data_IF_796838373439
#
_entry.id   IF_796838373439
#
_cell.length_a   1.000
_cell.length_b   1.000
_cell.length_c   1.000
_cell.angle_alpha   90.00
_cell.angle_beta   90.00
_cell.angle_gamma   90.00
#
_symmetry.space_group_name_H-M   'P 1'
#
loop_
_entity.id
_entity.type
_entity.pdbx_description
1 polymer ?
#
# COMPACT_ATOMS: atom_id res chain seq x y z
N UNK A 1 -22.77 -3.40 13.45
CA UNK A 1 -23.57 -1.89 13.81
C UNK A 1 -23.37 -1.30 15.19
N UNK A 2 -22.89 0.39 14.92
CA UNK A 2 -22.46 0.81 16.08
C UNK A 2 -23.11 0.84 17.28
N UNK A 3 -22.57 -0.34 18.02
CA UNK A 3 -23.38 -0.14 19.28
C UNK A 3 -22.63 0.83 20.58
N UNK A 4 -23.90 1.33 21.75
CA UNK A 4 -22.83 1.91 22.35
C UNK A 4 -21.39 1.84 23.06
N UNK A 5 -21.51 0.04 22.92
CA UNK A 5 -19.84 0.03 23.31
C UNK A 5 -18.95 -0.15 22.69
N UNK A 6 -19.18 -0.40 20.97
CA UNK A 6 -18.07 -0.24 20.06
C UNK A 6 -18.00 1.58 19.59
N UNK A 7 -18.65 2.48 19.70
CA UNK A 7 -18.12 3.79 19.88
C UNK A 7 -17.32 4.16 21.22
N UNK A 8 -17.73 3.46 22.60
CA UNK A 8 -17.17 3.81 23.65
C UNK A 8 -15.64 3.57 23.73
N UNK A 9 -15.36 1.97 22.94
CA UNK A 9 -14.34 1.47 22.47
C UNK A 9 -13.24 2.06 21.62
N UNK A 10 -14.17 2.65 20.79
CA UNK A 10 -13.83 3.66 19.84
C UNK A 10 -12.89 4.50 20.23
N UNK A 11 -13.45 5.50 21.40
CA UNK A 11 -13.23 6.60 21.66
C UNK A 11 -12.09 6.63 22.91
N UNK A 12 -12.28 5.56 23.66
CA UNK A 12 -10.71 5.37 24.69
C UNK A 12 -9.70 4.49 23.99
N UNK A 13 -9.82 3.68 23.16
CA UNK A 13 -8.02 3.67 22.15
C UNK A 13 -8.15 4.72 21.60
N UNK A 14 -8.95 5.79 20.98
CA UNK A 14 -9.05 6.82 20.14
C UNK A 14 -7.97 7.48 21.33
N UNK A 15 -8.31 8.14 22.56
CA UNK A 15 -7.65 8.40 23.24
C UNK A 15 -6.48 7.92 23.89
N UNK A 16 -6.16 6.94 24.26
CA UNK A 16 -4.82 6.37 24.88
C UNK A 16 -4.04 6.61 23.58
N UNK A 17 -4.18 6.17 22.19
CA UNK A 17 -3.29 6.02 20.74
C UNK A 17 -2.97 7.75 20.44
N UNK A 18 -4.15 8.67 20.77
CA UNK A 18 -3.73 9.75 21.09
C UNK A 18 -2.54 10.78 22.28
N UNK A 19 -2.76 9.77 23.06
CA UNK A 19 -2.35 10.24 24.32
C UNK A 19 -0.71 9.64 23.84
N UNK A 20 -0.55 8.44 23.47
CA UNK A 20 1.02 7.66 23.09
C UNK A 20 1.72 8.60 21.82
N UNK A 21 0.71 9.13 21.56
CA UNK A 21 1.76 9.78 20.04
C UNK A 21 1.63 11.27 20.76
N UNK A 22 1.46 11.97 21.75
CA UNK A 22 1.55 13.31 22.68
C UNK A 22 2.69 13.04 23.46
N UNK A 23 3.09 11.53 23.78
CA UNK A 23 3.83 12.00 25.14
C UNK A 23 4.92 10.71 24.51
N UNK A 24 5.36 10.09 23.43
CA UNK A 24 6.04 8.92 23.45
C UNK A 24 7.44 10.35 22.85
N UNK A 25 8.53 9.67 23.01
CA UNK A 25 9.83 10.95 22.36
C UNK A 25 9.79 10.33 21.00
N UNK A 26 9.55 8.98 20.61
CA UNK A 26 9.41 8.76 18.94
C UNK A 26 8.67 9.49 18.17
N UNK A 27 7.35 9.76 18.77
CA UNK A 27 6.87 10.86 17.50
C UNK A 27 7.38 11.85 17.29
N UNK A 28 7.86 12.88 18.25
CA UNK A 28 8.58 14.05 18.08
C UNK A 28 10.02 14.11 17.27
N UNK A 29 10.56 12.58 16.45
CA UNK A 29 11.59 12.66 15.59
C UNK A 29 10.73 12.45 14.06
N UNK A 30 9.60 12.79 13.85
CA UNK A 30 9.30 12.66 12.84
C UNK A 30 8.99 14.40 12.02
N UNK A 31 8.64 14.11 10.86
CA UNK A 31 8.44 15.38 9.61
C UNK A 31 7.34 16.41 10.60
N UNK A 32 6.11 16.11 11.53
CA UNK A 32 5.27 16.45 11.61
C UNK A 32 5.20 16.56 13.48
N UNK A 33 4.50 17.86 13.80
CA UNK A 33 4.61 17.53 15.29
C UNK A 33 3.75 16.59 15.74
N UNK A 34 4.10 15.88 16.97
CA UNK A 34 2.80 15.42 17.83
C UNK A 34 1.62 15.67 17.80
N UNK A 35 1.38 16.86 17.77
CA UNK A 35 -0.29 17.67 17.55
C UNK A 35 -0.71 17.19 15.96
N UNK A 36 0.07 17.21 15.30
CA UNK A 36 -0.64 17.54 13.71
C UNK A 36 -0.97 15.80 13.74
N UNK A 37 0.49 14.54 14.06
CA UNK A 37 0.43 13.25 14.28
C UNK A 37 -0.82 12.95 14.10
N UNK A 38 -1.39 13.51 15.71
CA UNK A 38 -2.59 13.00 16.30
C UNK A 38 -3.79 12.86 15.92
N UNK A 39 -3.69 14.71 14.83
CA UNK A 39 -4.66 14.91 14.21
C UNK A 39 -5.25 13.71 12.82
N UNK A 40 -3.91 13.75 12.25
CA UNK A 40 -3.99 12.50 11.03
C UNK A 40 -4.54 11.15 11.20
N UNK A 41 -3.66 11.05 12.90
CA UNK A 41 -4.41 9.25 13.45
C UNK A 41 -5.89 9.63 13.47
N UNK A 42 -6.80 10.55 14.15
CA UNK A 42 -7.77 10.84 14.17
C UNK A 42 -9.03 10.83 12.81
N UNK A 43 -8.01 11.89 11.79
CA UNK A 43 -8.61 11.84 10.24
C UNK A 43 -8.83 10.17 9.50
N UNK A 44 -7.70 9.28 10.19
CA UNK A 44 -7.35 7.80 9.68
C UNK A 44 -8.39 7.17 10.32
N UNK A 45 -9.00 7.30 11.69
CA UNK A 45 -9.56 6.30 12.39
C UNK A 45 -11.07 7.31 11.82
N UNK A 46 -11.48 8.32 11.85
CA UNK A 46 -12.79 8.72 11.12
C UNK A 46 -13.20 8.01 9.57
N UNK A 47 -11.84 8.04 8.57
CA UNK A 47 -11.86 7.15 7.17
C UNK A 47 -12.03 5.77 7.42
N UNK A 48 -11.69 5.00 8.81
CA UNK A 48 -11.65 3.68 9.01
C UNK A 48 -13.02 3.32 9.49
N UNK A 49 -13.58 4.24 9.94
CA UNK A 49 -14.78 4.23 10.77
C UNK A 49 -16.01 4.33 9.28
N UNK A 50 -16.05 5.34 8.68
CA UNK A 50 -16.55 5.69 7.13
C UNK A 50 -16.40 4.34 6.29
N UNK A 51 -15.39 4.06 6.55
CA UNK A 51 -15.07 2.62 5.73
C UNK A 51 -15.90 1.05 5.99
N UNK A 52 -15.65 1.43 7.22
CA UNK A 52 -16.33 -0.26 7.90
C UNK A 52 -18.16 0.14 7.70
N UNK A 53 -18.57 1.17 8.17
CA UNK A 53 -20.11 1.98 7.98
C UNK A 53 -20.31 1.44 6.72
N UNK A 54 -19.50 2.14 5.51
CA UNK A 54 -19.93 1.78 3.97
C UNK A 54 -19.27 0.16 3.70
N UNK A 55 -18.90 -0.35 4.06
CA UNK A 55 -19.04 -1.63 3.90
C UNK A 55 -20.24 -2.80 4.58
N UNK A 56 -20.38 -2.10 5.52
CA UNK A 56 -21.59 -2.69 6.04
C UNK A 56 -23.19 -2.80 5.27
N UNK A 57 -23.00 -1.56 5.47
CA UNK A 57 -24.83 -1.07 5.05
C UNK A 57 -24.56 -1.25 3.41
N UNK A 58 -23.85 -0.73 2.47
CA UNK A 58 -23.32 -0.73 0.69
C UNK A 58 -23.47 -1.74 0.16
N UNK A 59 -22.51 -2.86 0.74
CA UNK A 59 -22.11 -4.22 0.64
C UNK A 59 -22.46 -5.45 1.12
N UNK A 60 -23.36 -4.85 2.28
CA UNK A 60 -23.73 -6.34 2.87
C UNK A 60 -22.49 -6.94 3.52
N UNK A 61 -21.60 -6.45 4.04
CA UNK A 61 -20.04 -6.78 4.45
C UNK A 61 -18.89 -6.82 3.89
N UNK A 62 -18.33 -7.72 2.94
CA UNK A 62 -17.07 -7.74 2.77
C UNK A 62 -15.97 -8.11 2.67
N UNK A 63 -14.50 -8.14 2.71
CA UNK A 63 -13.57 -8.95 3.06
C UNK A 63 -12.90 -8.18 4.93
N UNK A 64 -13.20 -7.35 4.74
CA UNK A 64 -12.74 -6.59 6.04
C UNK A 64 -13.90 -7.19 7.18
N UNK A 65 -15.26 -7.78 7.08
CA UNK A 65 -15.70 -8.56 7.92
C UNK A 65 -15.51 -9.57 8.17
N UNK A 66 -15.29 -10.20 6.78
CA UNK A 66 -15.04 -11.71 6.80
C UNK A 66 -13.54 -11.99 7.45
N UNK A 67 -12.65 -11.01 7.22
CA UNK A 67 -11.28 -10.86 8.47
C UNK A 67 -11.72 -11.08 9.55
N UNK A 68 -12.39 -10.35 10.00
CA UNK A 68 -12.87 -10.21 11.80
C UNK A 68 -13.77 -11.33 11.87
N UNK A 69 -14.50 -11.56 11.07
CA UNK A 69 -15.31 -12.96 11.78
C UNK A 69 -14.19 -13.83 12.10
N UNK A 70 -13.73 -14.79 10.85
CA UNK A 70 -12.67 -15.63 11.64
C UNK A 70 -11.21 -15.29 12.67
N UNK A 71 -11.24 -13.94 12.47
CA UNK A 71 -10.63 -13.70 13.58
C UNK A 71 -11.30 -14.18 14.81
N UNK A 72 -12.63 -14.12 15.18
CA UNK A 72 -13.11 -14.19 16.31
C UNK A 72 -13.30 -16.14 16.83
N UNK A 73 -13.16 -16.79 15.61
CA UNK A 73 -13.01 -18.00 15.54
C UNK A 73 -11.33 -18.51 16.01
N UNK A 74 -10.42 -17.90 15.74
CA UNK A 74 -9.31 -17.62 16.47
C UNK A 74 -9.18 -17.69 17.78
N UNK A 75 -9.65 -16.59 18.53
CA UNK A 75 -10.16 -15.85 19.89
C UNK A 75 -10.87 -17.02 20.68
N UNK A 76 -12.06 -17.46 19.77
CA UNK A 76 -12.73 -18.44 20.33
C UNK A 76 -12.16 -20.06 21.34
N UNK A 77 -11.08 -19.88 20.35
CA UNK A 77 -10.32 -21.38 20.46
C UNK A 77 -9.17 -21.55 21.68
N UNK A 78 -9.29 -20.05 22.47
CA UNK A 78 -8.87 -20.07 23.93
C UNK A 78 -9.63 -20.43 24.89
N UNK A 79 -11.10 -20.50 24.95
CA UNK A 79 -12.22 -20.89 25.52
C UNK A 79 -12.38 -22.47 25.25
N UNK A 80 -12.39 -23.03 24.24
CA UNK A 80 -11.88 -24.08 23.76
C UNK A 80 -11.17 -24.89 23.95
N UNK A 81 -9.83 -24.80 23.40
CA UNK A 81 -8.91 -25.60 23.64
C UNK A 81 -7.79 -24.94 24.17
N UNK A 82 -7.57 -23.46 25.01
CA UNK A 82 -6.55 -23.52 25.12
C UNK A 82 -5.46 -22.09 24.44
N UNK A 83 -4.98 -21.59 25.00
CA UNK A 83 -4.17 -20.54 24.32
C UNK A 83 -2.88 -21.38 23.24
N UNK A 84 -2.67 -21.95 23.55
CA UNK A 84 -1.85 -22.95 22.59
C UNK A 84 -2.65 -22.96 21.61
N UNK A 85 -4.07 -23.39 21.17
CA UNK A 85 -4.24 -23.70 20.28
C UNK A 85 -4.62 -22.44 19.64
N UNK A 86 -4.47 -21.10 20.38
CA UNK A 86 -4.70 -20.10 20.07
C UNK A 86 -3.47 -19.46 19.28
N UNK A 87 -2.41 -19.95 20.01
CA UNK A 87 -1.04 -18.96 19.57
C UNK A 87 -0.66 -20.14 18.22
N UNK A 88 -1.09 -21.51 17.73
CA UNK A 88 -0.84 -21.98 16.45
C UNK A 88 -1.59 -21.59 15.55
N UNK A 89 -2.74 -21.23 15.65
CA UNK A 89 -3.51 -20.48 14.74
C UNK A 89 -3.43 -19.27 14.45
N UNK A 90 -2.33 -18.21 15.38
CA UNK A 90 -2.21 -17.10 14.95
C UNK A 90 -0.79 -17.26 14.36
N UNK A 91 0.49 -17.61 14.80
CA UNK A 91 1.78 -17.86 14.50
C UNK A 91 2.14 -19.11 13.65
N UNK A 92 1.24 -20.19 13.45
CA UNK A 92 1.69 -21.27 13.03
C UNK A 92 1.50 -21.56 11.71
N UNK A 93 2.05 -22.52 10.84
CA UNK A 93 1.84 -22.80 9.26
C UNK A 93 -0.39 -22.94 9.00
N UNK A 94 -0.18 -21.94 8.12
CA UNK A 94 -1.38 -22.42 7.77
C UNK A 94 -1.90 -23.05 6.17
N UNK A 95 -1.54 -24.56 6.81
CA UNK A 95 -1.49 -25.50 6.14
C UNK A 95 -2.74 -26.04 5.19
N UNK A 96 -2.89 -26.19 3.95
CA UNK A 96 -4.24 -26.99 3.69
C UNK A 96 -4.75 -28.40 3.85
N UNK A 97 -3.78 -29.05 4.48
CA UNK A 97 -3.82 -30.16 5.54
C UNK A 97 -3.21 -30.17 6.36
N UNK A 98 -3.44 -29.57 7.42
CA UNK A 98 -3.13 -29.17 8.84
C UNK A 98 -3.54 -30.02 9.98
N UNK A 99 -3.01 -30.32 11.25
CA UNK A 99 -3.28 -30.96 11.73
C UNK A 99 -4.55 -31.37 12.60
N UNK A 100 -5.52 -32.99 12.52
CA UNK A 100 -6.93 -32.71 12.92
C UNK A 100 -7.17 -31.96 13.92
N UNK A 101 -6.56 -31.30 15.00
CA UNK A 101 -6.66 -30.54 16.26
C UNK A 101 -7.05 -29.08 15.41
N UNK A 102 -6.90 -28.73 14.35
CA UNK A 102 -6.76 -27.53 13.57
C UNK A 102 -7.85 -27.22 12.84
N UNK A 103 -8.13 -28.76 11.70
CA UNK A 103 -8.93 -28.78 10.81
C UNK A 103 -10.75 -28.14 11.18
N UNK A 104 -11.18 -28.02 12.69
CA UNK A 104 -12.65 -27.78 12.76
C UNK A 104 -12.31 -25.97 13.05
N UNK A 105 -11.61 -25.70 13.32
CA UNK A 105 -10.83 -24.00 13.04
C UNK A 105 -10.69 -24.08 11.13
N UNK A 106 -10.36 -24.25 10.73
CA UNK A 106 -9.91 -24.28 9.34
C UNK A 106 -10.68 -24.24 8.74
N UNK A 107 -12.05 -25.23 9.04
CA UNK A 107 -13.34 -25.07 8.21
C UNK A 107 -14.35 -24.07 8.59
N UNK A 108 -14.52 -23.49 9.62
CA UNK A 108 -14.87 -22.40 10.15
C UNK A 108 -14.45 -21.38 9.78
N UNK A 109 -13.45 -20.91 9.00
CA UNK A 109 -12.74 -19.70 8.53
C UNK A 109 -12.59 -19.75 7.04
N UNK A 110 -12.93 -18.52 6.75
CA UNK A 110 -12.98 -18.38 4.77
C UNK A 110 -11.30 -18.21 4.31
N UNK A 111 -10.52 -17.45 4.95
CA UNK A 111 -9.28 -17.56 4.41
C UNK A 111 -7.75 -18.33 4.78
N UNK A 112 -8.33 -19.32 6.02
CA UNK A 112 -7.03 -20.19 6.66
C UNK A 112 -6.24 -20.61 5.33
N UNK A 113 -6.19 -21.00 4.21
CA UNK A 113 -5.65 -21.38 3.29
C UNK A 113 -4.95 -20.10 2.31
N UNK A 114 -5.60 -19.33 2.27
CA UNK A 114 -5.15 -17.91 1.72
C UNK A 114 -4.00 -17.08 2.58
N UNK A 115 -2.81 -17.27 2.55
CA UNK A 115 -1.71 -16.99 3.40
C UNK A 115 -2.18 -15.11 3.37
N UNK A 116 -2.12 -14.57 2.14
CA UNK A 116 -1.93 -13.15 2.10
C UNK A 116 -3.20 -12.57 2.95
N UNK A 117 -4.23 -13.28 2.90
CA UNK A 117 -5.54 -12.74 3.44
C UNK A 117 -5.24 -12.75 5.40
N UNK A 118 -4.99 -14.10 5.54
CA UNK A 118 -4.75 -14.68 6.72
C UNK A 118 -4.08 -13.89 7.88
N UNK A 119 -2.91 -13.34 7.06
CA UNK A 119 -2.55 -12.15 7.42
C UNK A 119 -3.14 -10.89 8.52
N UNK A 120 -4.16 -10.76 7.29
CA UNK A 120 -5.59 -10.00 8.27
C UNK A 120 -6.16 -9.97 9.37
N UNK A 121 -6.41 -11.46 9.30
CA UNK A 121 -7.22 -12.87 10.43
C UNK A 121 -6.44 -12.34 11.52
N UNK A 122 -4.92 -12.69 10.97
CA UNK A 122 -4.12 -12.91 12.17
C UNK A 122 -4.10 -11.16 13.21
N UNK A 123 -3.62 -10.65 12.31
CA UNK A 123 -4.03 -9.16 12.61
C UNK A 123 -4.58 -8.64 13.52
N UNK A 124 -6.08 -8.84 13.04
CA UNK A 124 -7.31 -8.75 14.01
C UNK A 124 -7.49 -9.81 15.13
N UNK A 125 -7.14 -11.35 14.92
CA UNK A 125 -7.31 -12.43 16.52
C UNK A 125 -6.32 -11.76 17.72
N UNK A 126 -5.18 -11.10 17.07
CA UNK A 126 -3.63 -10.54 17.87
C UNK A 126 -4.54 -9.03 18.48
N UNK A 127 -5.11 -8.02 17.95
CA UNK A 127 -6.14 -6.80 18.51
C UNK A 127 -7.20 -7.11 18.83
N UNK A 128 -7.65 -8.25 18.96
CA UNK A 128 -9.03 -8.88 19.62
C UNK A 128 -8.80 -8.82 21.08
N UNK A 129 -7.65 -9.64 21.32
CA UNK A 129 -7.36 -9.91 23.11
C UNK A 129 -7.58 -8.68 23.78
N UNK A 130 -7.07 -7.09 22.68
CA UNK A 130 -7.19 -6.06 23.77
C UNK A 130 -8.40 -5.44 23.40
N UNK A 131 -9.02 -5.64 22.30
CA UNK A 131 -10.59 -4.82 22.19
C UNK A 131 -11.70 -5.55 22.46
N UNK A 132 -11.37 -7.26 22.92
CA UNK A 132 -12.48 -7.39 23.35
C UNK A 132 -13.51 -8.12 21.90
N UNK A 133 -12.84 -8.20 20.94
CA UNK A 133 -13.56 -8.90 19.49
C UNK A 133 -14.57 -7.37 19.39
N UNK A 134 -14.32 -6.43 19.44
CA UNK A 134 -15.02 -5.14 18.54
C UNK A 134 -14.33 -4.52 17.44
N UNK A 135 -14.51 -4.70 16.14
CA UNK A 135 -13.93 -4.47 14.81
C UNK A 135 -14.16 -2.84 14.73
N UNK A 136 -14.47 -2.10 15.51
CA UNK A 136 -14.22 -0.71 15.27
C UNK A 136 -12.70 -0.30 15.94
N UNK A 137 -12.89 -1.05 17.34
CA UNK A 137 -11.98 -0.96 17.81
C UNK A 137 -10.39 -1.75 17.49
N UNK A 138 -10.77 -2.53 16.70
CA UNK A 138 -9.12 -2.91 15.99
C UNK A 138 -8.90 -1.85 14.90
N UNK A 139 -10.16 -1.43 14.23
CA UNK A 139 -9.47 -0.43 13.02
C UNK A 139 -8.83 0.46 13.53
N UNK A 140 -9.06 0.95 15.16
CA UNK A 140 -8.21 1.96 15.83
C UNK A 140 -6.46 1.49 15.65
N UNK A 141 -7.25 0.43 16.41
CA UNK A 141 -5.63 -0.26 16.37
C UNK A 141 -4.28 -0.37 14.78
N UNK A 142 -5.44 -0.56 14.18
CA UNK A 142 -5.04 -0.42 12.88
C UNK A 142 -4.35 0.80 11.67
N UNK A 143 -5.32 1.67 12.19
CA UNK A 143 -4.71 3.19 11.99
C UNK A 143 -3.36 3.33 12.66
N UNK A 144 -3.34 3.25 13.82
CA UNK A 144 -2.39 3.34 14.75
C UNK A 144 -0.83 2.95 14.12
N UNK A 145 -1.05 1.72 13.47
CA UNK A 145 -0.02 0.41 13.16
C UNK A 145 0.30 1.44 11.67
N UNK A 146 -0.57 1.22 10.89
CA UNK A 146 -0.52 2.34 9.17
C UNK A 146 -0.10 3.48 9.44
N UNK A 147 -0.29 3.78 10.41
CA UNK A 147 0.51 6.06 10.45
C UNK A 147 1.86 5.79 10.65
N UNK A 148 2.26 4.65 11.55
CA UNK A 148 3.91 4.57 11.88
C UNK A 148 4.76 4.60 10.35
N UNK A 149 4.38 3.29 9.72
CA UNK A 149 4.86 3.24 8.07
C UNK A 149 4.21 4.68 7.37
N UNK A 150 3.42 5.53 7.44
CA UNK A 150 3.22 6.19 6.47
C UNK A 150 3.87 7.66 7.32
N UNK A 151 4.53 8.03 8.31
CA UNK A 151 5.40 8.71 9.19
C UNK A 151 6.44 8.43 8.35
N UNK A 152 7.40 6.72 8.38
CA UNK A 152 8.51 6.82 7.76
C UNK A 152 8.51 7.51 6.21
N UNK A 153 7.31 6.76 5.39
CA UNK A 153 7.41 7.44 3.99
C UNK A 153 7.70 9.00 3.90
N UNK A 154 6.82 9.86 4.92
CA UNK A 154 6.78 10.72 4.67
C UNK A 154 8.58 11.60 5.00
N UNK A 155 9.16 10.85 6.00
CA UNK A 155 10.17 11.20 6.22
C UNK A 155 11.15 11.05 5.20
N UNK A 156 11.15 9.70 4.61
CA UNK A 156 11.97 9.61 3.35
C UNK A 156 11.53 10.17 2.24
N UNK A 157 10.39 10.83 2.09
CA UNK A 157 10.20 11.92 1.11
C UNK A 157 10.44 13.26 1.46
N UNK A 158 10.62 13.48 2.67
CA UNK A 158 10.89 14.73 3.04
C UNK A 158 13.15 15.01 2.62
N UNK A 159 13.08 14.18 3.26
CA UNK A 159 14.58 13.97 2.87
C UNK A 159 15.34 14.10 1.92
N UNK A 160 14.23 13.16 0.66
CA UNK A 160 14.67 12.97 -0.43
C UNK A 160 14.20 14.53 -1.42
N UNK A 161 13.33 15.44 -1.27
CA UNK A 161 12.63 16.46 -1.50
C UNK A 161 12.15 17.39 -0.16
N UNK A 162 13.35 18.58 0.19
CA UNK A 162 12.47 18.90 1.46
C UNK A 162 11.53 20.04 1.11
N UNK A 163 11.50 20.93 -0.11
CA UNK A 163 10.87 22.06 -0.61
C UNK A 163 9.89 21.54 -0.98
N UNK A 164 9.27 19.76 -0.75
CA UNK A 164 7.82 19.22 -0.76
C UNK A 164 7.51 18.80 0.15
N UNK A 165 8.12 18.61 1.12
CA UNK A 165 7.17 18.33 2.13
C UNK A 165 6.18 18.61 2.50
N UNK A 166 5.24 19.81 2.02
CA UNK A 166 3.73 20.00 2.47
C UNK A 166 3.00 19.57 1.49
N UNK A 167 3.68 19.03 0.36
CA UNK A 167 2.99 18.64 -0.82
C UNK A 167 2.76 17.09 -0.74
N UNK A 168 3.99 16.41 0.00
CA UNK A 168 4.06 14.76 0.45
C UNK A 168 3.01 15.40 2.19
N UNK A 169 3.00 15.86 3.07
CA UNK A 169 2.24 15.87 3.57
C UNK A 169 0.62 15.41 2.85
N UNK A 170 0.27 16.49 2.21
CA UNK A 170 -1.31 16.70 1.76
C UNK A 170 -1.77 15.01 0.70
N UNK A 171 -0.37 15.03 -0.21
CA UNK A 171 -0.61 13.50 -0.56
C UNK A 171 -1.04 12.61 0.27
N UNK A 172 -0.13 12.37 1.05
CA UNK A 172 0.12 11.35 2.14
C UNK A 172 -0.84 11.32 3.08
N UNK A 173 -1.51 12.10 3.82
CA UNK A 173 -2.54 12.08 5.05
C UNK A 173 -4.06 12.73 4.44
N UNK A 174 -4.09 13.71 3.22
CA UNK A 174 -5.57 14.22 2.91
C UNK A 174 -6.01 13.84 1.65
N UNK A 175 -5.34 13.40 0.92
CA UNK A 175 -5.45 12.52 -0.22
C UNK A 175 -6.64 11.45 -0.22
N UNK A 176 -8.17 11.78 -0.65
CA UNK A 176 -9.22 11.08 -0.35
C UNK A 176 -9.02 9.26 -0.51
N UNK A 177 -8.83 8.42 -1.48
CA UNK A 177 -8.45 7.58 -2.04
C UNK A 177 -7.70 6.90 -1.01
N UNK A 178 -6.37 7.80 -0.70
CA UNK A 178 -5.10 7.21 0.14
C UNK A 178 -5.63 7.18 1.51
N UNK A 179 -6.20 7.83 2.12
CA UNK A 179 -6.84 7.89 3.80
C UNK A 179 -8.00 6.87 3.39
N UNK A 180 -8.74 6.93 2.30
CA UNK A 180 -9.68 5.92 2.57
C UNK A 180 -9.47 4.49 2.55
N UNK A 181 -8.79 4.26 1.55
CA UNK A 181 -8.02 2.55 1.23
C UNK A 181 -6.98 2.04 2.28
N UNK A 182 -6.37 2.84 3.18
CA UNK A 182 -5.25 2.93 3.80
C UNK A 182 -5.77 2.93 5.73
N UNK A 183 -7.20 2.87 5.55
CA UNK A 183 -7.93 3.00 7.01
C UNK A 183 -8.68 2.39 7.15
N UNK A 184 -9.42 1.51 6.22
CA UNK A 184 -9.89 0.24 6.39
C UNK A 184 -8.84 -1.09 6.65
N UNK A 185 -9.61 -2.11 7.40
CA UNK A 185 -8.87 -2.81 7.94
C UNK A 185 -8.65 -3.94 6.69
N UNK A 186 -7.99 -3.67 5.85
CA UNK A 186 -7.28 -4.65 4.90
C UNK A 186 -5.72 -4.66 4.18
N UNK A 187 -5.51 -4.90 2.88
CA UNK A 187 -4.33 -5.58 2.90
C UNK A 187 -3.34 -4.07 2.32
N UNK A 188 -4.03 -2.85 2.24
CA UNK A 188 -3.86 -1.96 1.81
C UNK A 188 -2.86 -0.80 2.23
N UNK A 189 -3.82 -0.29 3.55
CA UNK A 189 -3.14 0.04 4.46
C UNK A 189 -1.29 -0.70 5.13
N UNK A 190 -1.48 -1.53 5.05
CA UNK A 190 -0.10 -2.75 5.72
C UNK A 190 1.10 -2.51 4.79
N UNK A 191 0.31 -2.35 3.17
CA UNK A 191 1.25 -2.38 2.10
C UNK A 191 1.78 -0.87 1.89
N UNK A 192 1.16 0.15 1.70
CA UNK A 192 1.88 1.77 2.24
C UNK A 192 2.69 1.54 3.16
N UNK A 193 1.90 0.96 4.30
CA UNK A 193 3.35 0.61 5.66
C UNK A 193 4.84 0.62 5.31
N UNK A 194 4.11 -0.63 5.08
CA UNK A 194 5.33 -1.36 4.27
C UNK A 194 6.85 -1.05 3.10
N UNK A 195 5.95 -0.21 2.62
CA UNK A 195 6.33 0.27 1.35
C UNK A 195 7.12 1.47 2.08
N UNK A 196 6.82 1.99 3.14
CA UNK A 196 7.68 3.18 4.26
C UNK A 196 8.37 2.78 4.76
N UNK A 197 8.40 1.48 5.76
CA UNK A 197 9.50 1.29 6.24
C UNK A 197 10.71 0.79 5.57
N UNK A 198 10.77 0.05 4.30
CA UNK A 198 11.13 -0.15 3.09
C UNK A 198 12.27 0.93 2.44
N UNK A 199 11.63 1.91 2.09
CA UNK A 199 12.23 3.03 1.55
C UNK A 199 13.02 3.81 2.67
N UNK A 200 12.25 3.84 3.75
CA UNK A 200 13.15 4.61 4.72
C UNK A 200 14.28 4.51 5.09
N UNK A 201 14.28 2.87 5.54
CA UNK A 201 15.17 2.20 6.48
C UNK A 201 16.51 1.69 5.32
N UNK A 202 16.26 1.05 3.61
CA UNK A 202 17.13 1.40 3.17
C UNK A 202 17.82 2.84 2.92
N UNK A 203 17.28 3.55 2.91
CA UNK A 203 18.52 5.16 2.38
C UNK A 203 18.92 5.51 3.81
N UNK A 204 18.59 4.99 5.05
CA UNK A 204 19.13 5.20 6.27
C UNK A 204 20.25 4.10 5.57
N UNK A 205 20.05 3.05 5.79
CA UNK A 205 21.47 2.11 5.21
C UNK A 205 22.23 2.75 4.44
N UNK A 206 22.06 2.97 3.63
CA UNK A 206 22.86 3.84 2.48
C UNK A 206 23.49 5.24 2.95
N UNK A 207 23.19 6.16 3.50
CA UNK A 207 23.76 6.90 4.66
C UNK A 207 24.93 6.68 5.54
N UNK A 208 25.00 5.75 5.97
CA UNK A 208 25.75 5.27 7.26
C UNK A 208 26.46 4.75 6.58
N UNK A 209 26.68 3.73 5.78
CA UNK A 209 27.67 3.22 4.42
C UNK A 209 28.30 4.39 4.25
N UNK A 210 27.66 5.54 3.92
CA UNK A 210 28.59 6.82 2.88
C UNK A 210 29.40 7.83 3.98
N UNK A 211 28.47 7.84 5.74
CA UNK A 211 29.34 8.44 6.75
C UNK A 211 30.60 7.48 7.38
N UNK A 212 31.89 8.08 7.49
CA UNK A 212 32.31 6.88 8.58
C UNK A 212 32.06 6.17 9.69
N UNK A 213 32.61 4.79 9.61
CA UNK A 213 31.73 3.72 10.25
C UNK A 213 31.96 4.00 11.85
N UNK A 214 32.68 5.05 12.58
CA UNK A 214 32.91 5.25 13.84
C UNK A 214 32.14 5.89 14.64
N UNK A 215 30.64 6.07 14.27
CA UNK A 215 30.08 7.14 15.51
C UNK A 215 28.13 6.54 15.23
N UNK A 216 28.25 5.45 15.33
CA UNK A 216 26.49 4.94 15.56
C UNK A 216 26.65 4.03 16.06
N UNK A 217 25.76 4.47 17.62
CA UNK A 217 26.01 3.26 18.45
C UNK A 217 24.02 2.22 18.38
N UNK A 218 23.86 2.13 17.48
CA UNK A 218 22.77 1.18 16.61
C UNK A 218 22.69 0.48 15.56
N UNK A 219 23.94 -0.10 15.02
CA UNK A 219 24.00 -0.80 13.41
C UNK A 219 22.61 -1.50 12.75
N UNK A 220 22.05 -2.16 13.82
CA UNK A 220 21.07 -3.32 13.39
C UNK A 220 19.67 -2.81 13.48
N UNK A 221 19.62 -2.05 13.87
CA UNK A 221 18.06 -0.76 13.50
C UNK A 221 18.11 -0.97 12.38
N UNK A 222 18.26 -0.18 11.40
CA UNK A 222 18.13 0.22 9.88
C UNK A 222 18.01 -1.33 9.28
N UNK A 223 18.60 -2.38 9.51
CA UNK A 223 18.58 -3.76 8.98
C UNK A 223 17.43 -4.09 9.30
N UNK A 224 16.87 -4.29 10.80
CA UNK A 224 15.85 -4.67 11.09
C UNK A 224 14.93 -4.31 10.78
N UNK A 225 14.18 -2.60 10.66
CA UNK A 225 13.39 -2.33 9.84
C UNK A 225 13.28 -2.22 8.79
N UNK A 226 14.29 -2.67 7.79
CA UNK A 226 13.89 -2.73 6.12
C UNK A 226 13.62 -4.53 6.36
N UNK A 227 14.02 -5.45 7.15
CA UNK A 227 13.44 -7.25 6.86
C UNK A 227 12.03 -7.23 7.25
N UNK A 228 11.86 -6.31 8.43
CA UNK A 228 10.33 -6.03 8.92
C UNK A 228 9.41 -5.57 8.11
N UNK A 229 9.88 -4.39 7.17
CA UNK A 229 9.14 -3.39 5.74
C UNK A 229 9.24 -4.85 4.62
N UNK A 230 9.87 -5.42 4.05
CA UNK A 230 9.75 -6.52 3.83
C UNK A 230 9.09 -8.03 3.74
N UNK A 231 9.77 -8.77 4.57
CA UNK A 231 8.55 -9.24 5.74
C UNK A 231 7.17 -8.82 5.25
N UNK A 232 6.26 -7.79 5.81
CA UNK A 232 5.28 -7.19 5.60
C UNK A 232 4.74 -6.85 4.18
N UNK A 233 5.63 -6.25 3.63
CA UNK A 233 5.41 -6.58 2.23
C UNK A 233 4.87 -7.71 1.23
N UNK A 234 5.75 -8.62 1.55
CA UNK A 234 5.70 -10.25 0.95
C UNK A 234 4.39 -10.47 1.49
N UNK A 235 4.10 -10.53 2.62
CA UNK A 235 3.10 -11.48 3.02
C UNK A 235 1.51 -10.77 2.96
N UNK A 236 1.65 -9.40 2.68
CA UNK A 236 0.70 -9.20 2.36
C UNK A 236 0.31 -8.71 0.49
N UNK A 237 1.68 -8.88 0.03
CA UNK A 237 1.24 -8.50 -1.67
C UNK A 237 3.06 -8.39 -1.98
N UNK A 238 3.14 -9.40 -2.13
CA UNK A 238 4.09 -9.91 -3.01
C UNK A 238 4.74 -9.01 -4.41
N UNK A 239 3.74 -9.01 -5.26
CA UNK A 239 3.89 -8.33 -6.44
C UNK A 239 4.16 -6.76 -6.33
N UNK A 240 3.82 -6.06 -5.22
CA UNK A 240 4.45 -4.67 -4.87
C UNK A 240 5.74 -4.54 -4.75
N UNK A 241 6.05 -5.40 -3.86
CA UNK A 241 7.30 -6.05 -3.92
C UNK A 241 8.60 -6.26 -4.82
N UNK A 242 7.77 -6.83 -5.84
CA UNK A 242 8.63 -7.52 -6.43
C UNK A 242 8.78 -6.05 -8.00
N UNK A 243 7.53 -5.27 -7.69
CA UNK A 243 7.62 -3.97 -8.82
C UNK A 243 8.67 -3.24 -8.15
N UNK A 244 8.23 -2.90 -6.76
CA UNK A 244 9.50 -2.13 -6.07
C UNK A 244 10.73 -1.94 -6.30
N UNK A 245 11.39 -3.40 -6.20
CA UNK A 245 12.81 -3.93 -6.23
C UNK A 245 13.69 -3.41 -7.09
N UNK A 246 13.12 -3.63 -8.76
CA UNK A 246 13.96 -3.27 -9.62
C UNK A 246 14.20 -1.67 -9.23
N UNK A 247 13.05 -0.35 -9.03
CA UNK A 247 13.23 0.70 -9.17
C UNK A 247 14.05 1.13 -7.70
N UNK A 248 14.26 0.61 -6.87
CA UNK A 248 15.12 0.55 -5.40
C UNK A 248 16.47 0.64 -5.82
N UNK A 249 16.91 -0.76 -6.57
CA UNK A 249 17.93 -0.87 -7.05
C UNK A 249 18.46 0.33 -8.17
N UNK A 250 17.56 1.01 -8.87
CA UNK A 250 18.16 2.33 -10.24
C UNK A 250 18.06 3.25 -8.98
N UNK A 251 17.12 3.64 -8.06
CA UNK A 251 17.63 4.63 -7.13
C UNK A 251 18.59 4.90 -6.20
N UNK A 252 19.39 3.69 -5.52
CA UNK A 252 20.00 3.48 -5.08
C UNK A 252 21.97 3.14 -5.36
N UNK A 253 21.48 2.63 -6.10
CA UNK A 253 23.18 2.50 -7.59
C UNK A 253 23.58 3.57 -8.12
N UNK A 254 22.36 3.82 -8.85
CA UNK A 254 22.92 5.23 -9.83
C UNK A 254 23.62 6.17 -8.82
N UNK A 255 24.61 6.78 -9.43
CA UNK A 255 25.14 7.83 -8.50
C UNK A 255 24.89 9.05 -9.69
N UNK A 256 24.11 9.95 -8.25
CA UNK A 256 23.38 11.09 -8.52
C UNK A 256 24.68 12.03 -9.75
N UNK A 257 25.42 11.76 -9.55
CA UNK A 257 26.61 12.85 -10.87
C UNK A 257 26.51 11.88 -12.36
N UNK A 258 25.63 11.41 -12.37
CA UNK A 258 25.79 10.33 -13.66
C UNK A 258 25.21 10.72 -15.08
N UNK A 259 25.83 11.11 -15.76
CA UNK A 259 25.87 11.67 -17.66
C UNK A 259 23.93 11.40 -17.82
N UNK A 260 24.39 9.72 -17.67
CA UNK A 260 23.12 8.96 -18.26
C UNK A 260 21.92 8.11 -17.10
N UNK A 261 22.08 8.58 -16.38
CA UNK A 261 21.16 8.18 -15.19
C UNK A 261 19.67 8.08 -15.62
N UNK A 262 19.23 8.29 -16.55
CA UNK A 262 18.01 7.67 -17.37
C UNK A 262 18.28 6.47 -17.46
N UNK A 263 18.90 6.05 -18.86
CA UNK A 263 19.23 4.99 -19.47
C UNK A 263 19.62 4.14 -18.88
N UNK A 264 20.75 3.92 -17.83
CA UNK A 264 21.08 3.16 -16.75
C UNK A 264 19.83 2.65 -16.14
N UNK A 265 18.75 3.58 -15.44
CA UNK A 265 17.60 3.26 -14.90
C UNK A 265 16.56 2.05 -15.66
N UNK A 266 16.49 2.26 -16.86
CA UNK A 266 15.72 2.12 -17.76
C UNK A 266 16.19 0.15 -17.95
N UNK A 267 17.13 0.08 -17.86
CA UNK A 267 18.46 -0.63 -18.58
C UNK A 267 18.12 -1.82 -17.32
N UNK A 268 18.25 -1.12 -16.17
CA UNK A 268 17.72 -2.04 -15.27
C UNK A 268 16.38 -2.51 -14.59
N UNK A 269 15.52 -1.81 -15.19
CA UNK A 269 14.41 -2.07 -15.35
C UNK A 269 14.05 -3.29 -16.39
N UNK A 270 14.65 -2.70 -17.46
CA UNK A 270 14.64 -3.78 -18.47
C UNK A 270 15.18 -5.26 -18.03
N UNK A 271 16.22 -5.09 -17.78
CA UNK A 271 17.31 -6.38 -17.22
C UNK A 271 16.42 -7.28 -16.54
N UNK A 272 15.83 -6.50 -15.41
CA UNK A 272 15.11 -7.23 -14.60
C UNK A 272 13.86 -7.88 -14.96
N UNK A 273 12.78 -7.15 -15.83
CA UNK A 273 11.60 -7.68 -16.21
C UNK A 273 11.97 -8.84 -17.09
N UNK A 274 12.77 -9.00 -17.80
CA UNK A 274 13.71 -9.91 -19.01
C UNK A 274 13.70 -10.88 -17.80
N UNK A 275 14.74 -10.91 -16.91
CA UNK A 275 15.19 -12.14 -15.66
C UNK A 275 13.34 -12.82 -15.61
N UNK A 276 12.84 -11.83 -14.73
CA UNK A 276 11.61 -12.67 -14.49
C UNK A 276 10.73 -13.28 -15.56
N UNK A 277 10.50 -12.45 -17.17
CA UNK A 277 9.79 -13.23 -18.01
C UNK A 277 10.44 -14.97 -18.60
N UNK A 278 11.96 -14.80 -17.94
CA UNK A 278 12.40 -15.84 -18.35
C UNK A 278 12.80 -16.69 -17.27
N UNK A 279 11.93 -17.24 -15.75
CA UNK A 279 12.18 -18.19 -14.68
C UNK A 279 11.63 -18.99 -15.12
N UNK A 280 10.87 -19.00 -16.22
CA UNK A 280 10.29 -20.37 -16.68
C UNK A 280 11.29 -21.29 -17.02
N UNK A 281 12.53 -21.03 -17.48
CA UNK A 281 13.73 -22.18 -17.37
C UNK A 281 14.42 -22.17 -16.49
N UNK A 282 14.05 -22.00 -15.08
CA UNK A 282 14.44 -22.67 -14.08
C UNK A 282 13.46 -23.91 -13.35
N UNK A 283 12.07 -23.28 -13.57
CA UNK A 283 10.59 -23.96 -13.13
C UNK A 283 9.55 -23.72 -14.21
N UNK A 284 9.10 -24.30 -14.61
CA UNK A 284 8.05 -24.15 -15.45
C UNK A 284 6.92 -23.40 -15.22
N UNK A 285 6.87 -23.93 -13.78
CA UNK A 285 5.06 -23.25 -12.86
C UNK A 285 5.26 -21.78 -12.64
N UNK A 286 6.93 -21.35 -12.68
CA UNK A 286 7.12 -20.40 -12.67
C UNK A 286 7.28 -19.32 -13.88
N UNK A 287 6.35 -19.39 -15.00
CA UNK A 287 6.16 -18.93 -16.29
C UNK A 287 4.72 -17.59 -15.75
N UNK A 288 5.41 -16.68 -15.89
CA UNK A 288 4.62 -15.14 -15.30
C UNK A 288 3.69 -15.18 -16.53
N UNK A 289 3.48 -15.46 -17.33
CA UNK A 289 2.44 -15.38 -17.88
C UNK A 289 1.10 -16.00 -17.67
N UNK A 290 1.42 -17.67 -17.25
CA UNK A 290 0.12 -18.25 -16.89
C UNK A 290 -0.32 -18.31 -15.86
N UNK A 291 0.50 -17.43 -14.65
CA UNK A 291 1.03 -17.41 -13.28
C UNK A 291 -0.47 -15.67 -13.88
N UNK A 292 0.12 -14.74 -14.26
CA UNK A 292 -1.14 -13.39 -14.58
C UNK A 292 -2.30 -14.19 -15.23
N UNK A 293 -2.40 -15.31 -15.89
CA UNK A 293 -3.49 -15.55 -17.16
C UNK A 293 -4.51 -16.33 -16.00
N UNK A 294 -3.91 -16.93 -14.89
CA UNK A 294 -4.62 -17.54 -13.75
C UNK A 294 -5.52 -16.56 -12.83
N UNK A 295 -4.97 -15.80 -12.57
CA UNK A 295 -4.80 -14.73 -11.88
C UNK A 295 -5.96 -13.84 -12.34
N UNK A 296 -5.74 -13.41 -13.72
CA UNK A 296 -7.24 -12.51 -14.69
C UNK A 296 -8.26 -13.65 -14.12
N UNK A 297 -8.09 -15.09 -14.85
CA UNK A 297 -9.43 -15.66 -14.89
C UNK A 297 -10.32 -16.05 -13.69
N UNK A 298 -9.17 -16.00 -12.72
CA UNK A 298 -10.09 -15.92 -11.39
C UNK A 298 -10.68 -14.45 -10.38
N UNK A 299 -10.07 -13.27 -11.14
CA UNK A 299 -11.18 -11.73 -11.38
C UNK A 299 -12.09 -12.34 -11.99
N UNK A 300 -12.15 -12.99 -13.05
CA UNK A 300 -13.09 -12.74 -13.96
C UNK A 300 -14.44 -13.82 -13.96
N UNK A 301 -14.25 -15.16 -13.22
CA UNK A 301 -15.06 -15.73 -12.03
C UNK A 301 -15.80 -15.10 -10.63
N UNK A 302 -15.05 -14.28 -10.37
CA UNK A 302 -15.21 -12.92 -9.64
C UNK A 302 -16.31 -12.03 -9.73
N UNK A 303 -16.45 -11.94 -11.19
CA UNK A 303 -16.96 -10.46 -12.10
C UNK A 303 -18.54 -10.58 -12.16
N UNK A 304 -19.45 -9.20 -11.83
CA UNK A 304 -20.47 -9.09 -12.33
C UNK A 304 -20.45 -8.46 -13.97
N UNK A 305 -20.98 -9.06 -15.00
CA UNK A 305 -21.09 -8.48 -16.52
C UNK A 305 -21.40 -6.97 -16.34
N UNK A 306 -22.19 -6.73 -15.22
CA UNK A 306 -21.61 -4.99 -15.06
C UNK A 306 -20.67 -3.55 -14.87
N UNK A 307 -19.80 -4.06 -14.13
CA UNK A 307 -18.65 -3.51 -13.88
C UNK A 307 -17.25 -4.15 -14.79
N UNK A 308 -17.24 -5.13 -15.21
CA UNK A 308 -16.29 -5.53 -16.16
C UNK A 308 -15.50 -5.20 -17.12
N UNK A 309 -14.39 -5.10 -16.90
CA UNK A 309 -13.68 -4.24 -18.13
C UNK A 309 -12.95 -5.43 -19.45
N UNK A 310 -13.22 -5.43 -20.29
CA UNK A 310 -12.56 -6.46 -21.21
C UNK A 310 -11.26 -5.91 -21.51
N UNK A 311 -10.23 -7.06 -21.05
CA UNK A 311 -8.96 -7.39 -20.80
C UNK A 311 -8.56 -8.45 -21.81
N UNK A 312 -7.31 -7.73 -22.37
CA UNK A 312 -6.52 -8.84 -23.60
C UNK A 312 -5.69 -9.92 -22.75
N UNK A 313 -6.65 -11.54 -23.93
CA UNK A 313 -5.61 -12.20 -22.80
C UNK A 313 -4.23 -12.21 -23.22
N UNK A 314 -3.27 -13.27 -22.66
CA UNK A 314 -1.43 -13.27 -22.46
C UNK A 314 -0.97 -13.82 -23.62
N UNK A 315 -2.11 -14.39 -24.89
CA UNK A 315 -1.14 -15.82 -25.71
C UNK A 315 -1.16 -14.88 -26.84
N UNK A 316 -1.07 -13.35 -27.00
CA UNK A 316 -0.95 -12.77 -28.67
C UNK A 316 0.36 -12.56 -28.83
N UNK A 317 1.55 -13.23 -29.00
CA UNK A 317 2.91 -13.19 -28.86
C UNK A 317 3.28 -11.40 -28.55
N UNK A 318 3.99 -11.41 -29.23
CA UNK A 318 4.78 -9.81 -28.44
C UNK A 318 3.91 -8.36 -28.50
N UNK A 319 3.44 -8.66 -29.75
CA UNK A 319 2.73 -7.40 -30.55
C UNK A 319 1.54 -7.26 -29.51
N UNK A 320 0.87 -8.48 -29.15
CA UNK A 320 -0.25 -9.00 -28.48
C UNK A 320 0.22 -7.94 -26.78
N UNK A 321 1.11 -8.46 -25.86
CA UNK A 321 1.72 -8.11 -24.89
C UNK A 321 2.36 -6.52 -24.96
N UNK A 322 2.58 -5.69 -26.14
CA UNK A 322 2.47 -4.41 -26.16
C UNK A 322 1.40 -3.46 -25.75
N UNK A 323 0.50 -4.08 -26.71
CA UNK A 323 -1.00 -3.34 -26.73
C UNK A 323 -1.98 -3.86 -25.15
N UNK A 324 -1.31 -5.13 -24.55
CA UNK A 324 -1.61 -5.49 -23.39
C UNK A 324 -1.16 -4.09 -22.25
N UNK A 325 0.24 -3.82 -22.42
CA UNK A 325 0.49 -2.75 -21.76
C UNK A 325 0.31 -1.62 -21.89
N UNK A 326 -0.46 -0.99 -22.94
CA UNK A 326 -1.09 0.09 -23.53
C UNK A 326 -2.14 0.16 -22.67
N UNK A 327 -3.19 -1.01 -22.77
CA UNK A 327 -4.52 -1.00 -22.59
C UNK A 327 -4.19 -0.73 -20.70
N UNK A 328 -3.19 -2.03 -20.24
CA UNK A 328 -3.53 -1.98 -18.65
C UNK A 328 -2.75 -0.52 -18.53
N UNK A 329 -1.74 0.11 -18.84
CA UNK A 329 -1.84 1.92 -18.64
C UNK A 329 -2.95 2.55 -18.85
N UNK A 330 -3.78 2.18 -20.01
CA UNK A 330 -4.95 3.13 -20.08
C UNK A 330 -5.85 2.64 -19.26
N UNK A 331 -6.68 1.81 -18.41
CA UNK A 331 -7.49 1.56 -17.70
C UNK A 331 -6.86 1.86 -16.36
N UNK A 332 -5.56 1.95 -15.96
CA UNK A 332 -5.18 2.17 -14.83
C UNK A 332 -5.56 3.68 -14.52
N UNK A 333 -5.07 4.42 -15.60
CA UNK A 333 -5.00 6.21 -15.60
C UNK A 333 -6.58 6.77 -15.79
N UNK A 334 -7.39 5.94 -16.39
CA UNK A 334 -8.87 6.58 -17.05
C UNK A 334 -9.96 6.19 -15.75
N UNK A 335 -9.98 4.50 -15.13
CA UNK A 335 -10.96 4.33 -14.96
C UNK A 335 -10.99 4.44 -13.37
N UNK A 336 -12.35 4.94 -12.66
CA UNK A 336 -13.45 5.02 -13.42
C UNK A 336 -13.31 6.65 -14.24
N UNK A 337 -14.00 6.62 -14.93
CA UNK A 337 -14.58 7.99 -15.76
C UNK A 337 -16.02 8.89 -14.82
N UNK A 338 -15.80 9.71 -14.61
CA UNK A 338 -16.83 10.43 -13.40
C UNK A 338 -18.42 9.92 -13.79
N UNK A 339 -18.69 9.98 -15.20
CA UNK A 339 -19.71 9.29 -16.23
C UNK A 339 -20.00 7.88 -16.17
N UNK A 340 -18.69 6.99 -15.56
CA UNK A 340 -18.61 5.90 -16.07
C UNK A 340 -19.15 5.44 -13.83
N UNK A 341 -19.35 5.99 -13.27
CA UNK A 341 -19.17 5.59 -11.66
C UNK A 341 -20.43 4.90 -11.25
N UNK A 342 -20.77 3.39 -11.44
CA UNK A 342 -22.08 2.87 -11.27
C UNK A 342 -22.15 2.41 -9.53
N UNK A 343 -20.86 2.75 -8.79
CA UNK A 343 -20.99 2.48 -7.37
C UNK A 343 -20.43 3.37 -6.59
N UNK A 344 -21.17 3.56 -5.43
CA UNK A 344 -20.58 4.46 -4.50
C UNK A 344 -18.88 5.06 -3.96
N UNK A 345 -18.18 3.59 -4.44
CA UNK A 345 -16.77 3.89 -3.73
C UNK A 345 -15.90 4.02 -4.68
N UNK A 346 -16.75 3.91 -6.11
CA UNK A 346 -16.11 4.59 -7.64
C UNK A 346 -15.79 6.06 -7.26
N UNK A 347 -16.92 6.87 -6.76
CA UNK A 347 -16.59 8.39 -7.08
C UNK A 347 -15.18 9.13 -6.38
N UNK A 348 -14.99 8.27 -4.92
CA UNK A 348 -13.26 8.70 -4.27
C UNK A 348 -12.45 8.31 -5.99
N UNK A 349 -12.13 7.06 -6.17
CA UNK A 349 -11.33 7.45 -7.48
C UNK A 349 -11.55 7.97 -8.59
N UNK A 350 -12.67 8.45 -9.03
CA UNK A 350 -12.78 9.22 -9.90
C UNK A 350 -12.40 10.36 -10.04
N UNK A 351 -12.74 10.94 -8.60
CA UNK A 351 -12.18 12.62 -8.16
C UNK A 351 -10.68 12.21 -8.25
N UNK A 352 -10.20 11.20 -7.42
CA UNK A 352 -8.34 11.22 -7.77
C UNK A 352 -7.81 11.21 -9.10
N UNK A 353 -8.58 10.94 -9.87
CA UNK A 353 -7.99 10.89 -11.50
C UNK A 353 -8.39 11.93 -12.08
N UNK A 354 -9.04 12.64 -11.67
CA UNK A 354 -9.02 14.41 -12.13
C UNK A 354 -8.13 14.92 -11.17
N UNK A 355 -8.13 14.88 -9.92
CA UNK A 355 -6.92 15.40 -8.97
C UNK A 355 -5.78 15.14 -9.56
N UNK A 356 -5.19 14.12 -10.23
CA UNK A 356 -3.95 13.19 -10.76
C UNK A 356 -4.15 14.36 -12.49
N UNK A 357 -5.07 14.63 -12.96
CA UNK A 357 -5.19 15.08 -14.65
C UNK A 357 -4.62 16.70 -14.07
N UNK A 358 -5.31 17.28 -13.26
CA UNK A 358 -4.98 18.88 -12.69
C UNK A 358 -3.65 18.54 -12.34
N UNK A 359 -2.99 17.65 -11.58
CA UNK A 359 -1.65 17.45 -11.12
C UNK A 359 -0.80 17.65 -11.90
N UNK A 360 -1.15 16.59 -12.87
CA UNK A 360 -0.06 16.50 -14.44
C UNK A 360 -0.20 17.86 -15.13
N UNK A 361 -1.65 19.21 -15.02
CA UNK A 361 -1.72 20.24 -15.69
C UNK A 361 -0.65 21.58 -15.13
N UNK A 362 -0.54 21.14 -14.14
CA UNK A 362 0.27 22.01 -12.43
C UNK A 362 1.82 21.55 -13.21
N UNK A 363 1.94 20.39 -13.04
CA UNK A 363 3.07 20.10 -13.75
C UNK A 363 3.95 20.37 -14.42
N UNK A 364 3.34 20.68 -15.81
CA UNK A 364 3.51 21.27 -16.83
C UNK A 364 3.64 22.65 -16.89
N UNK A 365 2.51 23.56 -16.25
CA UNK A 365 2.37 24.55 -16.22
C UNK A 365 3.53 25.22 -15.51
N UNK A 366 3.81 24.84 -14.14
CA UNK A 366 5.27 24.47 -13.51
C UNK A 366 6.40 24.25 -13.32
N UNK A 367 6.22 23.87 -14.51
CA UNK A 367 8.23 22.56 -14.56
C UNK A 367 9.08 23.62 -14.01
N UNK A 368 9.58 22.60 -13.21
CA UNK A 368 11.14 22.85 -12.32
C UNK A 368 12.59 21.81 -13.20
N UNK A 369 13.25 22.26 -13.61
CA UNK A 369 13.99 21.53 -14.17
C UNK A 369 15.00 20.56 -12.52
N UNK A 370 14.98 19.54 -12.88
CA UNK A 370 15.20 18.32 -11.10
C UNK A 370 16.64 18.63 -11.62
N UNK A 371 16.87 18.53 -10.11
CA UNK A 371 18.38 18.04 -9.45
C UNK A 371 18.94 17.32 -9.85
N UNK A 372 19.78 16.25 -9.91
CA UNK A 372 20.30 15.06 -10.44
C UNK A 372 19.14 13.90 -8.95
N UNK A 373 19.08 14.12 -7.79
CA UNK A 373 18.88 13.81 -6.62
C UNK A 373 17.08 13.51 -7.13
N UNK A 374 16.88 15.08 -7.51
CA UNK A 374 15.34 14.55 -7.75
C UNK A 374 14.85 14.19 -9.23
N UNK A 375 15.33 13.93 -9.86
CA UNK A 375 15.16 13.38 -10.80
C UNK A 375 15.31 11.91 -10.61
N UNK A 376 16.56 11.27 -10.07
CA UNK A 376 16.59 9.90 -9.41
C UNK A 376 15.49 9.45 -8.85
N UNK A 377 14.78 10.11 -7.78
CA UNK A 377 13.14 9.83 -7.24
C UNK A 377 12.09 10.33 -7.96
N UNK A 378 12.67 10.74 -9.41
CA UNK A 378 11.12 10.57 -10.48
C UNK A 378 11.45 9.96 -10.97
N UNK A 379 12.34 9.40 -11.44
CA UNK A 379 11.97 8.03 -12.19
C UNK A 379 11.90 6.98 -11.35
N UNK A 380 12.74 6.84 -9.83
CA UNK A 380 11.75 5.75 -9.31
C UNK A 380 10.70 5.64 -9.09
N UNK A 381 10.24 6.59 -8.69
CA UNK A 381 8.53 6.94 -8.58
C UNK A 381 7.22 6.52 -9.52
N UNK A 382 8.06 7.12 -11.13
CA UNK A 382 7.50 6.94 -12.13
C UNK A 382 7.33 5.27 -12.66
N UNK A 383 8.20 5.16 -12.59
CA UNK A 383 8.60 3.64 -13.06
C UNK A 383 7.89 2.51 -12.44
N UNK A 384 8.16 3.01 -10.68
CA UNK A 384 7.34 2.01 -10.10
C UNK A 384 5.78 2.64 -10.15
N UNK A 385 5.21 3.29 -10.58
CA UNK A 385 3.81 3.76 -10.59
C UNK A 385 3.30 2.99 -12.33
N UNK A 386 4.12 3.15 -12.84
CA UNK A 386 3.70 2.40 -14.39
C UNK A 386 3.86 0.58 -14.44
N UNK A 387 4.78 0.35 -13.37
CA UNK A 387 5.15 -1.17 -13.25
C UNK A 387 3.53 -1.56 -12.65
N UNK A 388 3.19 -0.70 -11.41
CA UNK A 388 2.14 -1.28 -10.56
C UNK A 388 0.82 -1.11 -12.07
N UNK A 389 0.53 -0.09 -12.70
CA UNK A 389 -0.18 -0.07 -13.19
C UNK A 389 -0.38 -0.89 -14.60
N UNK A 390 0.98 -1.56 -14.80
CA UNK A 390 0.77 -2.30 -16.19
C UNK A 390 0.56 -3.78 -15.17
N UNK A 391 0.94 -4.21 -14.29
CA UNK A 391 0.58 -5.38 -13.77
C UNK A 391 -1.34 -5.22 -13.04
N UNK A 392 -1.35 -4.49 -12.23
CA UNK A 392 -2.91 -4.74 -11.97
C UNK A 392 -3.52 -4.02 -13.56
N UNK A 393 -3.63 -3.42 -14.06
CA UNK A 393 -4.79 -3.26 -15.43
C UNK A 393 -4.49 -4.38 -16.42
N UNK A 394 -3.09 -5.20 -16.01
CA UNK A 394 -3.81 -6.27 -17.20
C UNK A 394 -4.19 -7.93 -16.81
N UNK A 395 -4.64 -7.39 -15.39
CA UNK A 395 -5.18 -8.58 -14.40
C UNK A 395 -6.17 -8.52 -13.93
N UNK A 396 -6.53 -7.20 -13.52
CA UNK A 396 -8.02 -7.06 -12.41
C UNK A 396 -8.88 -6.48 -13.60
N UNK A 397 -9.51 -6.86 -14.21
CA UNK A 397 -10.99 -6.68 -15.52
C UNK A 397 -12.06 -5.78 -13.94
N UNK A 398 -12.33 -6.12 -13.06
CA UNK A 398 -13.34 -5.16 -12.17
C UNK A 398 -13.10 -3.89 -11.91
N UNK A 399 -14.01 -2.82 -11.97
CA UNK A 399 -13.27 -1.48 -11.60
C UNK A 399 -13.36 -1.37 -10.26
N UNK A 400 -13.87 -1.95 -9.32
CA UNK A 400 -14.24 -1.47 -8.33
C UNK A 400 -12.88 -1.71 -6.64
N UNK A 401 -12.54 -3.11 -7.56
CA UNK A 401 -11.07 -3.92 -7.28
C UNK A 401 -9.82 -3.08 -7.85
N UNK A 402 -9.89 -2.45 -9.05
CA UNK A 402 -9.06 -1.93 -9.84
C UNK A 402 -8.57 -0.53 -9.38
N UNK A 403 -9.86 0.18 -8.72
CA UNK A 403 -9.44 1.49 -7.65
C UNK A 403 -8.52 0.82 -6.82
N UNK A 404 -8.73 0.06 -5.96
CA UNK A 404 -8.00 -0.16 -4.70
C UNK A 404 -6.87 -0.83 -5.07
N UNK A 405 -6.21 -2.08 -5.76
CA UNK A 405 -5.32 -2.04 -6.10
C UNK A 405 -4.08 -1.34 -7.21
N UNK A 406 -4.59 0.07 -7.65
CA UNK A 406 -3.82 0.81 -8.42
C UNK A 406 -3.11 1.76 -7.82
N UNK A 407 -3.76 1.95 -6.58
CA UNK A 407 -3.94 3.05 -5.46
C UNK A 407 -2.64 3.24 -5.16
N UNK A 408 -0.91 2.32 -4.42
CA UNK A 408 -0.10 2.48 -4.51
C UNK A 408 0.41 3.25 -5.66
N UNK A 409 0.20 2.78 -7.20
CA UNK A 409 0.98 3.08 -8.21
C UNK A 409 0.13 4.98 -8.51
N UNK A 410 -0.83 5.08 -7.94
CA UNK A 410 -1.62 6.44 -7.66
C UNK A 410 -0.67 7.19 -7.16
N UNK A 411 -0.39 6.73 -5.74
CA UNK A 411 0.17 7.73 -4.74
C UNK A 411 1.71 8.21 -5.79
N UNK A 412 2.53 6.95 -5.78
CA UNK A 412 3.50 7.32 -6.26
C UNK A 412 3.55 8.45 -7.97
N UNK A 413 3.08 8.08 -8.35
CA UNK A 413 2.66 8.53 -10.08
C UNK A 413 2.58 10.59 -9.27
N UNK A 414 1.52 10.63 -8.31
CA UNK A 414 1.38 11.72 -7.22
C UNK A 414 2.81 12.53 -6.94
N UNK A 415 3.19 11.84 -6.17
CA UNK A 415 4.97 11.75 -5.52
C UNK A 415 5.87 12.21 -6.80
N UNK A 416 5.97 11.46 -8.20
CA UNK A 416 6.71 11.92 -9.60
C UNK A 416 6.09 12.95 -9.97
N UNK A 417 4.61 13.89 -10.01
CA UNK A 417 4.48 14.83 -10.48
C UNK A 417 4.40 15.75 -9.75
N UNK A 418 4.63 15.93 -8.57
CA UNK A 418 5.03 17.07 -7.46
C UNK A 418 6.80 17.47 -7.26
N UNK A 419 7.31 16.24 -7.67
CA UNK A 419 8.80 16.50 -7.61
C UNK A 419 9.44 17.26 -9.12
N UNK A 420 8.65 17.28 -9.78
CA UNK A 420 9.13 18.11 -11.09
C UNK A 420 8.37 19.18 -11.31
N UNK A 421 7.33 19.82 -10.11
CA UNK A 421 7.08 21.19 -10.09
C UNK A 421 7.55 22.30 -9.21
N UNK A 422 7.96 23.21 -9.65
CA UNK A 422 8.21 24.33 -9.03
C UNK A 422 7.69 25.19 -7.84
N UNK A 423 7.56 24.28 -6.88
CA UNK A 423 7.20 25.07 -5.31
C UNK A 423 7.09 27.01 -5.18
N UNK A 424 7.86 27.39 -5.60
CA UNK A 424 7.99 28.69 -5.48
C UNK A 424 7.73 29.68 -6.51
N UNK A 425 7.66 29.13 -7.61
CA UNK A 425 6.77 29.75 -8.36
C UNK A 425 5.32 29.51 -8.14
N UNK A 426 4.72 28.76 -7.70
CA UNK A 426 3.40 28.42 -6.99
C UNK A 426 2.97 29.92 -5.89
N UNK A 427 3.88 29.96 -5.23
CA UNK A 427 3.84 30.72 -3.87
C UNK A 427 3.43 32.27 -4.35
N UNK A 428 4.96 32.52 -5.23
CA UNK A 428 4.80 33.70 -6.12
C UNK A 428 3.72 34.01 -6.83
N UNK A 429 2.71 33.11 -7.78
CA UNK A 429 1.55 33.54 -8.43
C UNK A 429 0.33 33.76 -7.86
N UNK A 430 0.29 33.07 -6.62
CA UNK A 430 -1.43 33.71 -5.35
C UNK A 430 -0.63 34.69 -4.65
N UNK A 431 0.29 35.18 -4.49
CA UNK A 431 1.05 36.24 -3.75
C UNK A 431 0.49 37.31 -4.57
N UNK A 432 0.76 37.35 -6.12
CA UNK A 432 0.45 38.11 -7.15
C UNK A 432 -0.81 38.95 -7.68
N UNK A 433 -1.84 38.24 -7.21
CA UNK A 433 -3.17 37.68 -6.98
C UNK A 433 -3.29 38.63 -5.93
#
# INVERSE_FOLDING_TARGET
MLTANEIFFVIIYSIVFCYLILKVPFFSRFELSPRWIAGIFLLKVMAGGAYGIIHYYLYEGGDTFEYFKDSQVIVKSIKADGIWMYLQLVFGISDPNPAASIVPYKDAMSYFTNMNSYFIVRFNALADLFTFSHYYANMVIYNFFTLIGLLYLLRFLSEANPEKKKFFTGILFLFPSIVFWTSGIHKDGIAVAAIGFILWFSAEIKKRYSLSPVLTTNKLWPFIGLCFGIWLLAIVRIHLLILLMPCMIGYHLIKSSSKHSSLKFILIIIVFYLAILNLKFLNRDWDLKDQMAMQQEEFYKQSTNADTLNLMEFDKGATGFLILILQALRNCLTQPLLWQVSSFLQIIPALDNIFIVLLFLTALRFYKKNSHSEHLFFLFSLFFSASVFVFVGSIVPIVGALVRYKMPGLLFLALALITIIDARKIQSFFKKQ
#
